data_IF_048929762353
#
_entry.id   IF_048929762353
#
_cell.length_a   1.000
_cell.length_b   1.000
_cell.length_c   1.000
_cell.angle_alpha   90.00
_cell.angle_beta   90.00
_cell.angle_gamma   90.00
#
_symmetry.space_group_name_H-M   'P 1'
#
loop_
_entity.id
_entity.type
_entity.pdbx_description
1 polymer ?
#
# COMPACT_ATOMS: atom_id res chain seq x y z
N UNK A 1 -19.93 -2.52 9.56
CA UNK A 1 -18.94 -2.04 7.94
C UNK A 1 -19.27 -0.31 7.52
N UNK A 2 -17.96 0.64 7.08
CA UNK A 2 -18.94 1.71 6.98
C UNK A 2 -18.40 1.86 4.98
N UNK A 3 -19.55 2.57 4.71
CA UNK A 3 -18.79 2.86 3.64
C UNK A 3 -18.73 4.20 3.03
N UNK A 4 -18.18 4.81 1.67
CA UNK A 4 -17.93 5.74 1.42
C UNK A 4 -18.79 6.58 1.52
N UNK A 5 -18.63 8.23 1.84
CA UNK A 5 -19.41 8.99 1.89
C UNK A 5 -20.07 9.70 0.95
N UNK A 6 -21.06 9.95 0.37
CA UNK A 6 -21.52 10.99 -0.34
C UNK A 6 -20.54 11.92 -0.63
N UNK A 7 -19.80 12.81 -0.03
CA UNK A 7 -18.64 13.79 -0.38
C UNK A 7 -17.33 12.95 -0.65
N UNK A 8 -17.04 11.58 -0.15
CA UNK A 8 -15.97 11.02 -0.30
C UNK A 8 -16.31 10.46 -2.16
N UNK A 9 -17.52 9.69 -2.28
CA UNK A 9 -17.92 9.62 -4.01
C UNK A 9 -17.74 10.94 -4.57
N UNK A 10 -18.45 11.42 -4.46
CA UNK A 10 -18.27 12.82 -5.07
C UNK A 10 -16.59 13.34 -5.70
N UNK A 11 -16.01 13.00 -4.92
CA UNK A 11 -14.63 13.72 -4.63
C UNK A 11 -13.81 13.21 -5.49
N UNK A 12 -14.03 11.68 -5.86
CA UNK A 12 -13.18 10.66 -6.46
C UNK A 12 -13.84 9.70 -7.47
N UNK A 13 -12.90 8.57 -8.16
CA UNK A 13 -13.31 8.08 -9.03
C UNK A 13 -13.39 6.57 -8.40
N UNK A 14 -14.62 6.18 -7.86
CA UNK A 14 -14.81 4.73 -7.26
C UNK A 14 -15.96 3.86 -8.21
N UNK A 15 -15.43 2.61 -8.40
CA UNK A 15 -15.70 1.58 -9.01
C UNK A 15 -15.66 0.03 -8.62
N UNK A 16 -16.37 -0.41 -7.39
CA UNK A 16 -15.70 -1.26 -6.69
C UNK A 16 -16.96 -2.18 -6.89
N UNK A 17 -16.45 -3.79 -7.31
CA UNK A 17 -17.73 -4.83 -7.47
C UNK A 17 -18.67 -4.79 -5.82
N UNK A 18 -19.67 -5.57 -6.64
CA UNK A 18 -21.19 -5.34 -5.20
C UNK A 18 -20.87 -6.27 -4.02
N UNK A 19 -19.82 -7.22 -4.06
CA UNK A 19 -19.34 -7.76 -3.15
C UNK A 19 -18.17 -7.61 -2.17
N UNK A 20 -18.03 -6.60 -2.50
CA UNK A 20 -16.20 -5.86 -1.78
C UNK A 20 -17.01 -5.70 -0.38
N UNK A 21 -16.64 -5.82 0.50
CA UNK A 21 -16.48 -5.77 1.48
C UNK A 21 -15.57 -4.72 2.21
N UNK A 22 -16.55 -3.12 2.34
CA UNK A 22 -16.02 -1.78 2.78
C UNK A 22 -15.97 -1.46 4.01
N UNK A 23 -14.71 -1.06 4.91
CA UNK A 23 -14.36 -0.39 5.98
C UNK A 23 -13.95 0.38 5.48
N UNK A 24 -14.78 1.70 5.00
CA UNK A 24 -13.82 3.09 5.14
C UNK A 24 -14.31 4.57 6.35
N UNK A 25 -13.86 4.36 7.14
CA UNK A 25 -13.56 5.29 8.32
C UNK A 25 -14.25 6.88 7.34
N UNK A 26 -15.62 7.28 8.29
CA UNK A 26 -16.06 8.41 8.00
C UNK A 26 -14.93 9.75 7.96
N UNK A 27 -14.21 9.78 9.06
CA UNK A 27 -13.10 10.60 9.23
C UNK A 27 -11.85 10.32 8.00
N UNK A 28 -11.70 9.53 7.11
CA UNK A 28 -10.47 9.28 6.01
C UNK A 28 -10.86 10.71 5.50
N UNK A 29 -9.85 10.99 4.80
CA UNK A 29 -10.13 12.02 4.23
C UNK A 29 -9.15 11.61 2.59
N UNK A 30 -10.30 11.45 1.59
CA UNK A 30 -10.16 10.79 0.19
C UNK A 30 -10.38 12.07 -0.79
N UNK A 31 -9.10 12.15 -1.68
CA UNK A 31 -9.52 13.49 -2.38
C UNK A 31 -8.95 13.07 -4.00
N UNK A 32 -9.69 13.02 -4.99
CA UNK A 32 -9.03 13.11 -6.21
C UNK A 32 -8.32 11.76 -6.05
N UNK A 33 -8.60 10.47 -6.10
CA UNK A 33 -8.32 9.43 -5.92
C UNK A 33 -9.24 8.70 -6.87
N UNK A 34 -8.38 7.65 -7.36
CA UNK A 34 -9.36 6.85 -8.08
C UNK A 34 -9.33 5.19 -7.54
N UNK A 35 -10.40 4.44 -6.99
CA UNK A 35 -10.85 3.76 -6.03
C UNK A 35 -11.18 2.56 -7.33
N UNK A 36 -10.51 1.19 -7.30
CA UNK A 36 -10.85 0.17 -8.46
C UNK A 36 -10.67 -0.95 -8.08
N UNK A 37 -11.65 -1.60 -7.57
CA UNK A 37 -12.07 -3.26 -6.79
C UNK A 37 -12.86 -3.69 -7.89
N UNK A 38 -12.12 -5.16 -8.69
CA UNK A 38 -12.58 -6.05 -9.08
C UNK A 38 -12.44 -7.46 -8.58
N UNK A 39 -13.63 -8.45 -8.88
CA UNK A 39 -13.20 -10.01 -8.67
C UNK A 39 -14.23 -9.64 -7.77
N UNK A 40 -14.23 -11.11 -6.80
CA UNK A 40 -15.26 -11.72 -5.89
C UNK A 40 -14.48 -11.36 -4.39
N UNK A 41 -15.45 -11.13 -3.48
CA UNK A 41 -15.06 -11.29 -1.58
C UNK A 41 -13.68 -10.87 -1.57
N UNK A 42 -13.57 -9.45 -2.33
CA UNK A 42 -12.85 -8.65 -1.72
C UNK A 42 -12.87 -7.56 -0.79
N UNK A 43 -11.67 -7.38 -0.32
CA UNK A 43 -12.11 -5.98 1.32
C UNK A 43 -10.81 -5.02 0.94
N UNK A 44 -11.74 -3.84 1.33
CA UNK A 44 -10.89 -2.46 1.30
C UNK A 44 -11.08 -1.79 2.73
N UNK A 45 -10.28 -1.61 3.51
CA UNK A 45 -10.52 -1.26 4.81
C UNK A 45 -9.18 0.07 4.80
N UNK A 46 -10.15 1.38 5.05
CA UNK A 46 -9.03 2.76 5.03
C UNK A 46 -9.82 2.98 6.71
N UNK A 47 -8.61 3.17 7.49
CA UNK A 47 -9.14 3.38 9.28
C UNK A 47 -9.13 4.72 9.65
N UNK A 48 -9.35 5.32 10.51
CA UNK A 48 -9.89 6.60 11.21
C UNK A 48 -8.53 7.34 10.58
N UNK A 49 -8.58 8.77 10.09
CA UNK A 49 -7.37 9.59 10.19
C UNK A 49 -7.13 9.74 9.13
N UNK A 50 -7.06 8.49 8.23
CA UNK A 50 -6.26 8.22 7.00
C UNK A 50 -6.34 9.18 6.18
N UNK A 51 -5.23 9.68 5.35
CA UNK A 51 -6.02 10.85 4.31
C UNK A 51 -4.75 9.82 2.42
N UNK A 52 -5.20 10.01 1.86
CA UNK A 52 -5.13 9.66 1.00
C UNK A 52 -5.31 10.74 -0.36
N UNK A 53 -4.53 11.07 -0.93
CA UNK A 53 -4.89 12.53 -2.18
C UNK A 53 -4.22 12.24 -3.28
N UNK A 54 -4.50 12.25 -4.83
CA UNK A 54 -4.55 12.25 -5.73
C UNK A 54 -3.70 10.78 -6.05
N UNK A 55 -4.09 9.70 -5.66
CA UNK A 55 -3.56 8.62 -5.79
C UNK A 55 -4.62 7.25 -6.21
N UNK A 56 -4.26 6.21 -6.48
CA UNK A 56 -4.90 5.03 -6.94
C UNK A 56 -4.63 3.93 -5.85
N UNK A 57 -5.40 3.04 -5.50
CA UNK A 57 -5.98 2.44 -5.03
C UNK A 57 -6.80 1.23 -6.05
N UNK A 58 -5.82 -0.44 -6.44
CA UNK A 58 -6.52 -1.25 -7.27
C UNK A 58 -6.47 -2.43 -6.27
N UNK A 59 -7.39 -3.24 -6.59
CA UNK A 59 -7.49 -4.39 -6.25
C UNK A 59 -8.34 -5.08 -7.29
N UNK A 60 -7.47 -6.32 -8.08
CA UNK A 60 -7.76 -7.07 -9.08
C UNK A 60 -8.04 -8.43 -8.79
N UNK A 61 -8.59 -9.81 -8.41
CA UNK A 61 -8.51 -10.46 -8.07
C UNK A 61 -9.56 -11.23 -7.14
N UNK A 62 -9.43 -12.52 -6.71
CA UNK A 62 -10.81 -12.76 -5.53
C UNK A 62 -9.77 -12.61 -4.19
N UNK A 63 -10.72 -12.56 -3.07
CA UNK A 63 -10.59 -12.74 -1.90
C UNK A 63 -8.94 -11.58 -1.38
N UNK A 64 -9.24 -10.61 -2.41
CA UNK A 64 -7.59 -9.96 -1.85
C UNK A 64 -8.37 -8.52 -0.73
N UNK A 65 -7.32 -8.68 -0.64
CA UNK A 65 -7.10 -7.16 1.31
C UNK A 65 -6.22 -6.47 0.49
N UNK A 66 -6.49 -4.63 0.65
CA UNK A 66 -5.79 -3.82 1.14
C UNK A 66 -6.44 -3.47 2.11
N UNK A 67 -5.80 -2.99 3.24
CA UNK A 67 -5.82 -2.06 4.64
C UNK A 67 -4.86 -1.05 4.48
N UNK A 68 -5.45 -0.26 5.00
CA UNK A 68 -4.40 1.09 4.94
C UNK A 68 -5.16 1.55 6.49
N UNK A 69 -4.10 1.50 7.10
CA UNK A 69 -4.38 1.77 9.21
C UNK A 69 -4.49 3.36 9.34
N UNK A 70 -4.24 3.53 10.49
CA UNK A 70 -5.32 5.08 11.26
C UNK A 70 -3.98 5.58 10.58
N UNK A 71 -4.27 6.97 10.60
CA UNK A 71 -3.73 8.51 10.57
C UNK A 71 -2.62 8.42 9.23
N UNK A 72 -2.66 7.35 8.67
CA UNK A 72 -1.88 7.07 6.93
C UNK A 72 -1.75 8.21 6.46
N UNK A 73 -1.22 8.73 5.78
CA UNK A 73 -0.98 9.73 4.76
C UNK A 73 0.01 8.73 3.62
N UNK A 74 -0.89 9.00 2.76
CA UNK A 74 -0.88 8.50 1.10
C UNK A 74 -0.99 9.40 0.18
N UNK A 75 0.57 9.95 -0.37
CA UNK A 75 0.90 11.20 -1.48
C UNK A 75 0.17 10.78 -2.72
N UNK A 76 0.48 11.89 -3.37
CA UNK A 76 0.22 12.15 -4.57
C UNK A 76 0.82 11.54 -5.56
N UNK A 77 0.10 10.77 -6.62
CA UNK A 77 0.74 10.34 -7.69
C UNK A 77 0.94 8.49 -7.16
N UNK A 78 0.83 8.23 -5.98
CA UNK A 78 1.42 6.96 -5.39
C UNK A 78 0.20 5.89 -5.56
N UNK A 79 0.65 4.43 -6.15
CA UNK A 79 -0.02 3.37 -6.53
C UNK A 79 -0.07 2.70 -5.66
N UNK A 80 -1.29 2.21 -5.52
CA UNK A 80 -0.76 1.01 -3.90
C UNK A 80 -1.95 -0.18 -4.75
N UNK A 81 -1.42 -1.57 -4.97
CA UNK A 81 -2.12 -2.58 -5.46
C UNK A 81 -1.97 -4.09 -4.88
N UNK A 82 -2.73 -4.55 -4.75
CA UNK A 82 -3.12 -5.97 -4.40
C UNK A 82 -3.99 -6.73 -5.56
N UNK A 83 -3.21 -7.57 -6.42
CA UNK A 83 -3.69 -7.95 -7.43
C UNK A 83 -3.40 -9.56 -7.34
N UNK A 84 -4.14 -11.06 -8.16
CA UNK A 84 -4.12 -12.04 -7.97
C UNK A 84 -4.34 -12.50 -7.22
N UNK A 85 -5.39 -13.60 -7.01
CA UNK A 85 -6.10 -13.92 -6.11
C UNK A 85 -5.43 -13.62 -4.60
N UNK A 86 -6.03 -13.84 -3.71
CA UNK A 86 -5.46 -13.86 -1.81
C UNK A 86 -4.55 -13.26 -1.48
N UNK A 87 -4.21 -12.06 -2.65
CA UNK A 87 -3.21 -11.36 -2.05
C UNK A 87 -3.81 -10.26 -1.20
N UNK A 88 -2.79 -9.32 -0.36
CA UNK A 88 -2.81 -9.22 0.62
C UNK A 88 -1.66 -7.51 0.77
N UNK A 89 -2.54 -6.50 1.06
CA UNK A 89 -1.36 -4.95 0.95
C UNK A 89 -2.01 -4.39 2.30
N UNK A 90 -0.91 -4.86 3.24
CA UNK A 90 -1.08 -4.61 4.51
C UNK A 90 -0.66 -2.90 4.96
N UNK A 91 -0.98 -1.95 5.71
CA UNK A 91 -0.26 -0.49 5.93
C UNK A 91 -0.80 -0.60 7.24
N UNK A 92 -0.01 -0.75 8.30
CA UNK A 92 0.20 -0.22 9.56
C UNK A 92 -0.25 1.11 9.94
N UNK A 93 -0.35 1.21 10.99
CA UNK A 93 -0.88 3.09 11.79
C UNK A 93 0.19 3.49 11.36
N UNK A 94 0.05 5.00 11.42
CA UNK A 94 0.58 6.42 11.26
C UNK A 94 2.14 6.09 10.37
N UNK A 95 1.66 5.57 9.31
CA UNK A 95 2.55 5.49 7.69
C UNK A 95 2.78 6.66 7.19
N UNK A 96 3.73 6.83 6.87
CA UNK A 96 3.77 8.09 5.75
C UNK A 96 4.60 7.47 4.91
N UNK A 97 3.46 7.62 3.78
CA UNK A 97 3.87 7.35 2.01
C UNK A 97 4.17 8.90 1.43
N UNK A 98 5.13 9.27 0.93
CA UNK A 98 5.34 10.52 0.26
C UNK A 98 4.97 10.46 -1.18
N UNK A 99 5.34 11.21 -1.95
CA UNK A 99 5.11 11.27 -3.30
C UNK A 99 5.54 9.98 -4.08
N UNK A 100 4.38 9.75 -5.56
CA UNK A 100 4.92 8.64 -6.39
C UNK A 100 5.49 7.27 -5.67
N UNK A 101 4.98 6.75 -4.98
CA UNK A 101 5.03 5.63 -4.06
C UNK A 101 4.27 4.62 -4.67
N UNK A 102 5.15 3.12 -4.90
CA UNK A 102 4.25 2.20 -5.77
C UNK A 102 4.62 0.96 -4.75
N UNK A 103 3.23 0.38 -4.44
CA UNK A 103 3.02 -1.11 -3.55
C UNK A 103 2.72 -2.15 -4.30
N UNK A 104 3.31 -3.18 -5.21
CA UNK A 104 2.73 -3.74 -5.69
C UNK A 104 3.03 -5.88 -5.19
N UNK A 105 1.33 -6.16 -4.60
CA UNK A 105 2.09 -7.66 -4.67
C UNK A 105 2.08 -8.62 -5.92
N UNK A 106 2.04 -8.14 -6.96
CA UNK A 106 2.14 -8.49 -8.04
C UNK A 106 3.11 -7.82 -9.27
N UNK A 107 3.73 -8.67 -10.18
CA UNK A 107 4.23 -8.32 -10.98
C UNK A 107 3.40 -8.23 -12.24
N UNK A 108 2.11 -8.52 -12.43
CA UNK A 108 1.18 -8.17 -13.51
C UNK A 108 1.07 -9.31 -14.37
N UNK A 109 2.18 -9.74 -14.92
CA UNK A 109 1.73 -11.14 -15.41
C UNK A 109 2.54 -11.86 -15.09
N UNK A 110 2.15 -13.54 -15.35
CA UNK A 110 2.79 -14.56 -15.22
C UNK A 110 4.29 -15.01 -15.30
N UNK A 111 5.06 -15.50 -15.15
CA UNK A 111 6.56 -15.83 -15.59
C UNK A 111 7.09 -17.23 -15.90
N UNK A 112 7.23 -17.79 -16.74
CA UNK A 112 7.50 -19.03 -16.29
C UNK A 112 8.88 -19.48 -16.50
N UNK A 113 9.15 -20.46 -16.22
CA UNK A 113 10.29 -21.29 -16.31
C UNK A 113 10.59 -22.49 -16.20
N UNK A 114 10.78 -23.27 -17.32
CA UNK A 114 10.60 -25.08 -17.74
C UNK A 114 9.09 -25.30 -17.46
N UNK A 115 7.98 -24.53 -17.89
CA UNK A 115 6.63 -24.74 -17.41
C UNK A 115 6.02 -24.21 -16.30
N UNK A 116 6.66 -24.06 -15.26
CA UNK A 116 6.43 -23.92 -13.87
C UNK A 116 6.25 -22.51 -14.02
N UNK A 117 5.51 -21.81 -13.31
CA UNK A 117 5.19 -20.31 -12.75
C UNK A 117 6.27 -20.02 -11.82
N UNK A 118 6.88 -18.70 -11.85
CA UNK A 118 7.89 -18.48 -10.94
C UNK A 118 7.81 -17.01 -10.32
N UNK A 119 6.64 -16.72 -10.75
CA UNK A 119 6.49 -15.12 -10.11
C UNK A 119 4.99 -15.15 -9.59
N UNK A 120 4.47 -15.75 -8.81
CA UNK A 120 3.00 -15.86 -8.13
C UNK A 120 3.01 -14.71 -7.26
N UNK A 121 1.97 -13.90 -6.97
CA UNK A 121 2.22 -12.79 -6.21
C UNK A 121 2.17 -12.90 -4.65
N UNK A 122 2.61 -12.24 -4.01
CA UNK A 122 3.02 -12.34 -2.27
C UNK A 122 2.39 -11.10 -2.10
N UNK A 123 1.98 -11.59 -0.37
CA UNK A 123 1.55 -10.60 0.42
C UNK A 123 2.94 -9.20 0.80
N UNK A 124 2.70 -8.27 0.61
CA UNK A 124 3.04 -7.05 1.42
C UNK A 124 2.87 -6.43 3.01
N UNK A 125 3.13 -6.09 4.18
CA UNK A 125 3.20 -5.82 4.86
C UNK A 125 3.89 -4.71 5.31
N UNK A 126 3.49 -3.52 5.41
CA UNK A 126 4.28 -2.31 6.09
C UNK A 126 3.76 -2.44 7.73
N UNK A 127 4.85 -2.23 8.59
CA UNK A 127 4.36 -2.11 10.11
C UNK A 127 4.07 -0.63 10.39
N UNK A 128 3.80 0.22 11.54
CA UNK A 128 3.54 1.00 12.19
C UNK A 128 4.82 1.52 11.62
N UNK A 129 4.29 3.12 12.16
CA UNK A 129 5.11 3.78 11.60
C UNK A 129 6.30 3.86 10.51
N UNK A 130 6.14 3.73 9.84
CA UNK A 130 6.91 3.34 8.17
C UNK A 130 6.70 4.91 7.86
N UNK A 131 7.92 5.19 7.41
CA UNK A 131 8.36 6.53 6.65
C UNK A 131 8.77 6.30 5.07
N UNK A 132 8.24 6.37 4.34
CA UNK A 132 8.40 5.93 2.98
C UNK A 132 8.60 7.58 1.90
N UNK A 133 9.63 7.38 1.50
CA UNK A 133 10.23 8.61 0.96
C UNK A 133 10.23 8.33 -0.79
N UNK A 134 9.74 9.90 -1.57
CA UNK A 134 9.53 10.02 -2.88
C UNK A 134 9.83 8.70 -3.91
N UNK A 135 8.77 8.67 -4.66
CA UNK A 135 9.31 7.67 -5.80
C UNK A 135 10.10 6.24 -5.36
N UNK A 136 9.51 5.87 -4.25
CA UNK A 136 9.85 4.66 -4.10
C UNK A 136 8.87 3.44 -4.61
N UNK A 137 9.12 1.83 -4.71
CA UNK A 137 8.90 1.29 -5.21
C UNK A 137 8.87 -0.20 -4.67
N UNK A 138 8.29 -0.86 -3.82
CA UNK A 138 7.99 -1.52 -2.51
C UNK A 138 7.30 -2.64 -3.60
N UNK A 139 8.34 -3.91 -3.48
CA UNK A 139 7.79 -4.86 -4.66
C UNK A 139 6.90 -6.64 -3.66
N UNK A 140 6.43 -7.00 -4.73
CA UNK A 140 5.54 -8.47 -3.51
C UNK A 140 6.54 -8.87 -2.67
N UNK A 141 6.27 -9.72 -1.65
CA UNK A 141 6.62 -10.57 -0.84
C UNK A 141 7.93 -9.44 0.31
N UNK A 142 7.46 -8.39 0.19
CA UNK A 142 8.35 -7.29 1.04
C UNK A 142 7.42 -6.90 2.54
N UNK A 143 8.41 -7.52 3.58
CA UNK A 143 7.99 -6.72 5.09
C UNK A 143 8.56 -5.74 5.35
N UNK A 144 8.23 -4.92 5.76
CA UNK A 144 8.95 -3.38 6.51
C UNK A 144 8.26 -3.28 8.02
N UNK A 145 9.35 -3.73 8.48
CA UNK A 145 9.09 -3.44 10.52
C UNK A 145 9.27 -2.57 10.91
N UNK A 146 8.20 -2.21 11.76
CA UNK A 146 7.94 -0.84 12.19
C UNK A 146 9.49 0.09 12.60
N UNK A 147 8.89 1.60 12.29
CA UNK A 147 10.03 2.44 12.42
C UNK A 147 10.94 3.03 11.51
N UNK A 148 11.19 2.15 10.37
CA UNK A 148 11.83 1.98 9.61
C UNK A 148 11.49 3.45 8.44
N UNK A 149 12.34 3.81 7.64
CA UNK A 149 12.93 4.94 7.07
C UNK A 149 13.00 4.34 5.01
N UNK A 150 12.55 4.48 4.64
CA UNK A 150 12.65 3.94 3.05
C UNK A 150 13.14 5.59 1.82
N UNK A 151 14.64 5.58 2.40
CA UNK A 151 15.19 6.77 1.41
C UNK A 151 14.79 6.92 0.06
N UNK A 152 14.26 8.09 -0.49
CA UNK A 152 14.06 8.43 -1.86
C UNK A 152 14.23 7.85 -2.87
N UNK A 153 13.47 7.12 -4.26
CA UNK A 153 14.43 6.68 -5.29
C UNK A 153 14.89 5.26 -5.09
N UNK A 154 14.36 4.63 -3.83
CA UNK A 154 14.08 2.69 -3.54
C UNK A 154 13.73 2.30 -4.35
N UNK A 155 14.17 0.99 -4.29
CA UNK A 155 13.44 -0.18 -4.68
C UNK A 155 13.51 -1.34 -4.03
N UNK A 156 12.76 -1.72 -2.92
CA UNK A 156 12.34 -2.40 -1.97
C UNK A 156 12.24 -3.94 -2.44
N UNK A 157 12.81 -4.79 -2.68
CA UNK A 157 12.90 -6.14 -3.17
C UNK A 157 13.07 -7.66 -1.85
N UNK A 158 13.59 -7.04 -0.81
CA UNK A 158 13.61 -8.04 0.37
C UNK A 158 12.96 -7.30 1.58
N UNK A 159 12.72 -8.15 3.13
CA UNK A 159 12.42 -7.04 4.14
C UNK A 159 13.81 -6.11 4.69
N UNK A 160 13.27 -5.63 5.30
CA UNK A 160 13.61 -4.36 6.00
C UNK A 160 13.23 -4.50 7.92
N UNK A 161 14.23 -4.51 8.63
CA UNK A 161 13.96 -5.36 9.78
C UNK A 161 13.96 -3.97 10.78
N UNK A 162 13.36 -3.76 11.48
CA UNK A 162 12.33 -2.27 12.44
C UNK A 162 13.41 -1.22 12.87
N UNK A 163 13.46 -0.22 12.76
CA UNK A 163 13.68 1.00 13.19
C UNK A 163 14.93 1.20 12.19
N UNK A 164 15.21 0.84 11.05
CA UNK A 164 15.91 1.16 10.12
C UNK A 164 15.91 2.10 8.76
N UNK A 165 16.92 2.61 8.51
CA UNK A 165 16.93 3.38 6.74
C UNK A 165 17.72 2.63 6.00
N UNK A 166 16.71 2.09 4.89
CA UNK A 166 17.26 1.59 3.38
C UNK A 166 17.40 2.60 2.34
N UNK A 167 17.83 2.22 1.58
CA UNK A 167 18.13 3.25 0.32
C UNK A 167 19.09 2.72 -0.58
N UNK A 168 18.68 2.83 -2.13
CA UNK A 168 19.32 2.43 -3.06
C UNK A 168 18.04 1.18 -4.09
N UNK A 169 18.97 1.33 -4.97
CA UNK A 169 17.98 0.03 -5.94
C UNK A 169 18.99 -0.97 -6.27
N UNK A 170 18.99 -2.45 -5.81
CA UNK A 170 17.70 -2.26 -4.63
C UNK A 170 18.17 -1.94 -3.47
N UNK A 171 17.41 -1.20 -2.66
CA UNK A 171 17.46 -0.90 -1.30
C UNK A 171 18.24 -1.68 -0.37
N UNK A 172 18.96 -1.42 0.60
CA UNK A 172 19.79 -1.77 1.46
C UNK A 172 19.97 -1.13 2.42
N UNK A 173 20.10 -1.87 3.69
CA UNK A 173 19.76 -1.12 5.33
C UNK A 173 21.16 -0.55 5.33
N UNK A 174 21.12 1.08 5.61
CA UNK A 174 22.41 1.95 6.15
C UNK A 174 22.18 2.16 7.26
N UNK A 175 21.55 1.84 7.80
CA UNK A 175 21.05 2.81 9.27
C UNK A 175 20.65 1.46 10.06
N UNK A 176 20.76 1.73 11.28
CA UNK A 176 19.89 0.46 12.29
C UNK A 176 19.91 1.58 13.76
N UNK A 177 19.04 0.55 14.47
CA UNK A 177 18.28 1.72 16.00
C UNK A 177 18.06 2.62 15.63
N UNK A 178 17.73 3.24 14.72
CA UNK A 178 16.87 4.61 14.75
C UNK A 178 15.89 4.94 15.30
N UNK A 179 15.52 6.07 15.21
CA UNK A 179 14.02 7.07 15.58
C UNK A 179 13.49 8.17 14.62
N UNK A 180 13.04 8.80 14.25
CA UNK A 180 12.17 9.53 13.14
C UNK A 180 10.96 9.91 13.86
N UNK A 181 11.03 11.54 13.79
CA UNK A 181 9.67 12.00 13.69
C UNK A 181 8.86 12.90 13.03
N UNK A 182 7.89 12.88 12.82
CA UNK A 182 6.98 13.64 11.76
C UNK A 182 6.67 15.08 11.94
N UNK A 183 7.26 15.53 12.47
CA UNK A 183 7.84 17.26 13.08
C UNK A 183 8.45 17.72 12.16
N UNK A 184 7.95 19.13 11.74
CA UNK A 184 8.91 20.01 10.65
C UNK A 184 8.80 21.33 11.35
#
# INVERSE_FOLDING_TARGET
MNNFTLLQKFRNKIRVAQDTQLDVAQSAKIVNCTIRVKGKNNQLIIKEGARLRDSTVEIIGDACLIEIGTNCMIGKGSYLSAKEAKSKLIIGDDCGLSRNVKVMTSDGHPIYQNGIRINPAKDITIENYVWIGDNVTILKGVHIGEGCVIGINSTVVKDIQAKSVAVGNPAKVVKENIEWKAEL
#
